data_IF_521069920383
#
_entry.id   IF_521069920383
#
_cell.length_a   1.000
_cell.length_b   1.000
_cell.length_c   1.000
_cell.angle_alpha   90.00
_cell.angle_beta   90.00
_cell.angle_gamma   90.00
#
_symmetry.space_group_name_H-M   'P 1'
#
loop_
_entity.id
_entity.type
_entity.pdbx_description
1 polymer ?
#
# COMPACT_ATOMS: atom_id res chain seq x y z
N UNK A 1 -20.99 15.85 -2.24
CA UNK A 1 -20.94 16.00 -0.84
C UNK A 1 -19.54 16.81 -0.59
N UNK A 2 -19.46 18.02 0.16
CA UNK A 2 -18.41 18.70 0.83
C UNK A 2 -16.94 17.53 1.47
N UNK A 3 -15.89 17.95 1.13
CA UNK A 3 -15.03 17.18 1.88
C UNK A 3 -15.26 17.67 3.26
N UNK A 4 -14.75 16.65 4.47
CA UNK A 4 -15.09 17.15 6.23
C UNK A 4 -14.21 18.34 6.17
N UNK A 5 -13.89 18.65 7.49
CA UNK A 5 -13.26 19.77 7.36
C UNK A 5 -11.74 19.10 7.92
N UNK A 6 -10.81 19.45 7.33
CA UNK A 6 -9.37 18.63 7.75
C UNK A 6 -9.38 19.07 9.53
N UNK A 7 -8.85 17.96 9.76
CA UNK A 7 -8.18 17.99 11.61
C UNK A 7 -7.73 19.31 11.89
N UNK A 8 -8.16 19.71 13.02
CA UNK A 8 -7.69 20.71 13.72
C UNK A 8 -6.23 20.38 14.38
N UNK A 9 -5.25 20.66 14.07
CA UNK A 9 -3.83 20.57 14.44
C UNK A 9 -3.66 20.05 16.40
N UNK A 10 -3.48 18.81 16.78
CA UNK A 10 -3.55 18.71 18.03
C UNK A 10 -2.84 19.71 18.67
N UNK A 11 -2.78 19.81 20.35
CA UNK A 11 -1.93 20.99 21.17
C UNK A 11 -0.29 20.60 21.10
N UNK A 12 0.22 21.43 20.40
CA UNK A 12 1.99 20.67 20.74
C UNK A 12 2.49 20.53 21.46
N UNK A 13 3.22 19.02 21.83
CA UNK A 13 3.71 18.98 22.63
C UNK A 13 4.87 19.53 23.45
N UNK A 14 4.95 19.61 24.51
CA UNK A 14 5.71 20.32 25.03
C UNK A 14 7.67 19.41 24.13
N UNK A 15 8.41 20.56 24.00
CA UNK A 15 10.01 19.95 24.15
C UNK A 15 11.22 20.69 24.20
N UNK A 16 11.81 20.15 24.67
CA UNK A 16 13.37 20.72 24.90
C UNK A 16 14.21 21.20 23.59
N UNK A 17 14.32 22.17 22.95
CA UNK A 17 15.25 22.63 22.51
C UNK A 17 17.15 22.24 22.66
N UNK A 18 17.38 21.80 21.65
CA UNK A 18 18.63 21.07 21.70
C UNK A 18 19.42 19.76 20.76
N UNK A 19 18.74 19.35 19.90
CA UNK A 19 19.19 18.17 19.09
C UNK A 19 18.30 18.51 17.66
N UNK A 20 18.69 19.09 16.65
CA UNK A 20 18.09 19.33 15.48
C UNK A 20 17.69 18.04 14.54
N UNK A 21 17.72 16.55 14.55
CA UNK A 21 17.92 15.23 13.77
C UNK A 21 16.54 14.98 15.33
N UNK A 22 16.05 15.50 16.34
CA UNK A 22 14.97 15.29 17.52
C UNK A 22 14.01 16.33 16.99
N UNK A 23 14.08 17.60 16.40
CA UNK A 23 13.49 18.86 15.86
C UNK A 23 13.02 18.26 14.51
N UNK A 24 13.15 17.62 13.33
CA UNK A 24 12.91 16.96 12.44
C UNK A 24 12.42 15.90 12.56
N UNK A 25 12.32 14.79 13.96
CA UNK A 25 11.99 13.86 14.27
C UNK A 25 10.03 14.72 15.05
N UNK A 26 10.24 15.36 15.69
CA UNK A 26 9.31 16.29 16.22
C UNK A 26 8.04 16.82 14.99
N UNK A 27 8.26 16.89 13.63
CA UNK A 27 7.71 16.85 12.41
C UNK A 27 6.77 16.02 11.82
N UNK A 28 6.79 14.81 12.48
CA UNK A 28 6.04 13.40 12.63
C UNK A 28 5.27 12.96 13.43
N UNK A 29 5.43 13.84 14.56
CA UNK A 29 5.00 13.58 16.18
C UNK A 29 3.47 14.01 16.27
N UNK A 30 2.68 12.81 16.77
CA UNK A 30 1.47 12.99 17.19
C UNK A 30 1.25 12.67 18.88
N UNK A 31 0.74 13.70 20.08
CA UNK A 31 0.64 13.51 21.04
C UNK A 31 -1.07 13.25 21.32
N UNK A 32 -1.36 11.90 21.70
CA UNK A 32 -2.63 11.66 21.79
C UNK A 32 -3.26 12.29 23.13
N UNK A 33 -4.40 13.21 23.34
CA UNK A 33 -4.80 14.37 24.26
C UNK A 33 -4.79 13.32 25.47
N UNK A 34 -4.91 14.11 26.62
CA UNK A 34 -5.58 13.96 27.76
C UNK A 34 -4.82 12.37 28.81
N UNK A 35 -3.58 12.48 28.61
CA UNK A 35 -2.69 10.67 28.95
C UNK A 35 -1.55 11.23 29.68
N UNK A 36 -1.72 10.43 30.84
CA UNK A 36 -0.96 11.03 32.12
C UNK A 36 -0.66 9.58 32.42
N UNK A 37 -0.44 8.68 31.79
CA UNK A 37 -0.38 7.11 32.83
C UNK A 37 1.25 6.88 33.84
N UNK A 38 0.98 6.14 34.82
CA UNK A 38 2.30 6.10 35.52
C UNK A 38 3.59 4.80 34.59
N UNK A 39 3.48 4.70 33.45
CA UNK A 39 4.82 4.21 33.21
C UNK A 39 4.14 4.28 31.31
N UNK A 40 4.92 5.97 30.73
CA UNK A 40 4.41 6.59 29.34
C UNK A 40 5.29 5.90 28.91
N UNK A 41 4.79 5.62 27.53
CA UNK A 41 5.26 5.24 26.23
C UNK A 41 5.53 5.92 25.06
N UNK A 42 6.47 5.93 24.26
CA UNK A 42 7.01 6.54 23.20
C UNK A 42 6.55 5.24 21.87
N UNK A 43 5.63 5.63 21.22
CA UNK A 43 5.63 4.28 19.67
C UNK A 43 6.04 5.26 18.61
N UNK A 44 6.55 4.24 17.73
CA UNK A 44 7.91 4.93 16.95
C UNK A 44 7.42 3.70 15.73
N UNK A 45 6.96 4.22 14.12
CA UNK A 45 6.43 3.44 13.40
C UNK A 45 7.51 4.07 12.32
N UNK A 46 7.91 3.22 11.25
CA UNK A 46 8.58 3.15 10.23
C UNK A 46 7.64 1.98 8.92
N UNK A 47 8.13 1.96 7.83
CA UNK A 47 7.87 1.32 6.66
C UNK A 47 6.69 2.10 5.75
N UNK A 48 5.64 1.24 4.92
CA UNK A 48 4.91 1.22 4.44
C UNK A 48 3.26 1.30 5.62
N UNK A 49 2.89 -0.15 5.23
CA UNK A 49 1.62 -0.47 5.77
C UNK A 49 1.17 0.06 6.69
N UNK A 50 2.26 -0.31 7.79
CA UNK A 50 1.63 0.47 8.74
C UNK A 50 0.98 1.89 8.83
N UNK A 51 1.15 2.73 8.49
CA UNK A 51 0.57 4.55 8.29
C UNK A 51 0.38 4.77 6.60
N UNK A 52 0.69 3.99 6.04
CA UNK A 52 0.10 4.20 4.34
C UNK A 52 -1.47 4.07 4.39
N UNK A 53 -1.90 4.40 5.40
CA UNK A 53 -3.59 4.30 5.21
C UNK A 53 -4.35 5.17 4.27
N UNK A 54 -4.52 4.31 3.13
CA UNK A 54 -5.57 5.51 2.06
C UNK A 54 -6.92 5.42 2.22
N UNK A 55 -7.66 6.07 2.90
CA UNK A 55 -8.94 5.89 3.15
C UNK A 55 -9.36 6.80 2.22
N UNK A 56 -9.97 6.08 0.77
CA UNK A 56 -10.57 6.65 -0.70
C UNK A 56 -11.87 6.64 -0.33
N UNK A 57 -11.65 8.19 -0.37
CA UNK A 57 -13.24 8.83 0.15
C UNK A 57 -14.08 8.45 -1.70
N UNK A 58 -13.28 8.57 -2.60
CA UNK A 58 -13.74 8.42 -3.90
C UNK A 58 -13.14 7.71 -4.66
N UNK A 59 -14.15 7.20 -6.13
CA UNK A 59 -13.88 6.01 -6.81
C UNK A 59 -12.98 6.79 -7.28
N UNK A 60 -11.20 6.16 -7.45
CA UNK A 60 -10.39 7.22 -7.92
C UNK A 60 -10.20 7.27 -9.73
N UNK A 61 -10.89 7.75 -10.07
CA UNK A 61 -10.89 8.50 -11.49
C UNK A 61 -11.27 9.46 -11.80
N UNK A 62 -10.51 10.66 -12.52
CA UNK A 62 -9.16 10.15 -13.24
C UNK A 62 -7.68 9.79 -12.03
N UNK A 63 -6.84 8.67 -12.55
CA UNK A 63 -5.54 8.76 -11.79
C UNK A 63 -4.26 10.01 -11.33
N UNK A 64 -5.09 10.34 -10.33
CA UNK A 64 -3.49 11.21 -9.88
C UNK A 64 -3.16 10.74 -8.74
N UNK A 65 -1.31 10.59 -8.49
CA UNK A 65 -1.32 9.91 -7.28
C UNK A 65 -1.81 10.56 -6.26
N UNK A 66 -2.91 9.67 -5.17
CA UNK A 66 -3.36 10.16 -4.15
C UNK A 66 -3.91 11.15 -3.86
N UNK A 67 -4.21 12.24 -4.35
CA UNK A 67 -4.44 13.94 -4.51
C UNK A 67 -5.88 13.37 -5.43
N UNK A 68 -6.74 14.20 -4.21
CA UNK A 68 -8.73 14.27 -4.76
C UNK A 68 -9.19 12.75 -4.33
N UNK A 69 -8.62 11.48 -3.89
CA UNK A 69 -9.18 10.55 -3.30
C UNK A 69 -8.99 10.29 -2.17
N UNK A 70 -7.90 10.56 -1.54
CA UNK A 70 -7.41 9.92 -0.25
C UNK A 70 -7.13 11.05 1.21
N UNK A 71 -7.69 11.03 2.22
CA UNK A 71 -7.17 12.07 3.02
C UNK A 71 -6.06 12.33 3.56
N UNK A 72 -5.63 13.10 3.80
CA UNK A 72 -4.22 13.65 4.58
C UNK A 72 -4.38 13.67 5.71
N UNK A 73 -3.49 13.68 6.81
CA UNK A 73 -3.53 13.92 8.16
C UNK A 73 -3.04 15.38 8.34
N UNK A 74 -2.58 15.08 9.50
CA UNK A 74 -2.51 16.64 9.88
C UNK A 74 -1.03 17.14 9.79
N UNK A 75 -0.03 16.64 8.89
CA UNK A 75 0.99 17.00 8.23
C UNK A 75 0.98 17.53 7.00
N UNK A 76 -0.15 17.10 6.24
CA UNK A 76 -0.65 17.87 5.15
C UNK A 76 -0.09 16.44 3.88
N UNK A 77 0.12 15.18 4.14
CA UNK A 77 0.42 13.76 3.52
C UNK A 77 -0.89 13.72 3.15
N UNK A 78 -1.50 13.19 1.38
CA UNK A 78 -2.35 12.28 1.31
C UNK A 78 -2.04 11.53 1.41
N UNK A 79 -2.64 10.14 1.39
CA UNK A 79 -2.21 8.48 1.54
C UNK A 79 -1.54 8.03 2.33
N UNK A 80 -1.16 9.02 3.42
CA UNK A 80 -0.07 8.67 4.87
C UNK A 80 -1.17 8.81 5.66
N UNK A 81 -2.59 8.69 6.28
CA UNK A 81 -2.77 8.89 7.22
C UNK A 81 -2.73 8.15 8.82
N UNK A 82 -2.05 8.86 9.81
CA UNK A 82 -1.35 8.55 10.83
C UNK A 82 -2.28 7.96 11.83
N UNK A 83 -3.04 8.60 11.83
CA UNK A 83 -3.99 8.44 12.51
C UNK A 83 -5.18 7.44 12.30
N UNK A 84 -5.69 7.30 11.05
CA UNK A 84 -6.32 5.76 10.21
C UNK A 84 -6.16 5.19 10.20
N UNK A 85 -4.61 4.91 9.87
CA UNK A 85 -3.52 3.20 10.08
C UNK A 85 -3.89 2.54 11.36
N UNK A 86 -3.24 1.45 11.41
CA UNK A 86 -3.42 0.72 12.58
C UNK A 86 -2.46 0.62 13.68
N UNK A 87 -1.41 1.35 13.12
CA UNK A 87 -0.53 2.11 14.37
C UNK A 87 -0.98 3.49 15.16
N UNK A 88 -1.90 4.20 14.24
CA UNK A 88 -2.62 5.09 15.05
C UNK A 88 -3.86 4.63 15.34
N UNK A 89 -4.36 3.47 15.40
CA UNK A 89 -5.44 3.16 15.76
C UNK A 89 -5.24 2.39 17.25
N UNK A 90 -3.82 1.93 17.51
CA UNK A 90 -2.99 1.42 18.30
C UNK A 90 -2.51 1.84 19.42
N UNK A 91 -1.67 2.90 18.79
CA UNK A 91 -1.42 4.18 19.66
C UNK A 91 -2.84 5.08 20.38
N UNK A 92 -3.79 5.15 19.44
CA UNK A 92 -5.10 6.34 20.13
C UNK A 92 -6.10 5.83 20.83
N UNK A 93 -6.49 4.01 20.40
CA UNK A 93 -7.58 3.44 20.90
C UNK A 93 -7.34 2.03 21.51
N UNK A 94 -5.69 1.53 21.77
CA UNK A 94 -5.84 0.41 22.40
C UNK A 94 -5.22 0.45 23.27
N UNK A 95 -3.57 1.14 23.01
CA UNK A 95 -2.34 1.60 24.45
C UNK A 95 -3.09 2.95 24.98
N UNK A 96 -3.31 2.95 25.72
CA UNK A 96 -3.86 4.29 26.69
C UNK A 96 -2.12 4.98 27.20
N UNK A 97 -1.21 3.89 27.10
CA UNK A 97 0.08 4.49 27.98
C UNK A 97 1.18 5.21 26.67
N UNK A 98 0.72 4.83 25.46
CA UNK A 98 1.28 5.44 24.38
C UNK A 98 1.17 7.26 24.68
N UNK A 99 1.69 8.12 24.93
CA UNK A 99 2.01 9.56 25.12
C UNK A 99 2.39 10.42 24.18
N UNK A 100 2.84 9.46 23.16
CA UNK A 100 4.08 10.15 21.93
C UNK A 100 4.28 9.21 20.80
N UNK A 101 3.48 9.65 19.45
CA UNK A 101 3.79 8.40 18.66
C UNK A 101 4.07 9.25 17.34
N UNK A 102 5.15 8.91 16.60
CA UNK A 102 6.23 9.20 16.12
C UNK A 102 5.85 8.60 14.24
N UNK A 103 5.78 8.94 13.26
CA UNK A 103 5.38 8.49 12.09
C UNK A 103 6.06 8.64 11.17
N UNK A 104 7.31 8.34 10.84
CA UNK A 104 8.33 8.17 10.02
C UNK A 104 7.59 6.93 8.48
N UNK A 105 6.71 6.12 9.02
CA UNK A 105 6.16 5.48 7.52
C UNK A 105 5.74 6.51 6.47
N UNK A 106 6.07 5.37 5.24
CA UNK A 106 5.63 6.57 3.72
C UNK A 106 4.69 5.60 3.01
N UNK A 107 4.00 5.80 1.83
CA UNK A 107 3.42 4.96 0.93
C UNK A 107 4.60 4.40 0.37
N UNK A 108 4.70 2.97 0.31
CA UNK A 108 5.63 2.47 -0.70
C UNK A 108 6.72 2.32 -0.95
N UNK A 109 7.25 2.82 0.70
CA UNK A 109 8.53 3.10 1.41
C UNK A 109 8.75 1.07 1.17
N UNK A 110 10.07 0.50 0.83
CA UNK A 110 10.79 -0.41 1.30
C UNK A 110 11.49 -0.25 2.21
N UNK A 111 12.45 -1.68 3.36
CA UNK A 111 13.30 -1.35 4.07
C UNK A 111 14.95 -0.40 3.09
N UNK A 112 14.97 -0.49 2.28
CA UNK A 112 16.21 0.34 1.99
C UNK A 112 15.45 1.83 2.21
N UNK A 113 14.28 2.11 1.65
CA UNK A 113 14.09 3.31 1.99
C UNK A 113 14.10 4.02 3.48
N UNK A 114 13.69 2.90 4.03
CA UNK A 114 13.78 3.16 5.75
C UNK A 114 15.20 3.82 6.40
N UNK A 115 16.07 2.69 5.61
CA UNK A 115 17.50 3.15 6.20
C UNK A 115 17.80 4.00 5.54
N UNK A 116 17.67 4.60 4.39
CA UNK A 116 18.51 6.07 3.36
C UNK A 116 18.15 6.72 2.69
N UNK A 117 16.18 6.89 3.11
CA UNK A 117 15.47 7.85 1.87
C UNK A 117 15.88 9.00 2.14
N UNK A 118 16.75 10.02 1.34
CA UNK A 118 17.02 11.17 1.44
C UNK A 118 16.34 12.77 1.10
N UNK A 119 16.38 13.15 1.92
CA UNK A 119 15.31 14.55 1.79
C UNK A 119 15.00 14.53 0.40
N UNK A 120 13.77 14.74 0.07
CA UNK A 120 13.46 15.18 -1.30
C UNK A 120 12.82 13.72 -1.92
N UNK A 121 12.91 12.51 -1.41
CA UNK A 121 13.02 11.55 -1.99
C UNK A 121 11.07 11.07 -1.95
N UNK A 122 10.30 10.26 -2.92
CA UNK A 122 9.24 11.22 -2.97
C UNK A 122 8.78 9.37 -2.75
N UNK A 123 7.16 9.48 -2.08
CA UNK A 123 6.66 7.99 -1.93
C UNK A 123 5.63 7.78 -2.91
N UNK A 124 5.12 6.52 -3.04
CA UNK A 124 4.27 6.44 -4.28
C UNK A 124 3.15 7.33 -4.07
N UNK A 125 2.84 7.97 -3.50
CA UNK A 125 1.68 9.14 -3.67
C UNK A 125 2.22 9.88 -4.09
N UNK A 126 3.89 10.64 -4.27
CA UNK A 126 4.41 11.65 -4.76
C UNK A 126 4.77 12.50 -3.56
N UNK A 127 3.91 12.45 -2.45
CA UNK A 127 4.52 12.83 -1.25
C UNK A 127 6.34 12.85 -0.84
N UNK A 128 6.33 14.02 -0.97
CA UNK A 128 8.50 14.10 -0.61
C UNK A 128 9.02 14.22 0.88
N UNK A 129 9.76 13.28 0.97
CA UNK A 129 10.30 13.24 2.23
C UNK A 129 11.00 14.68 3.04
N UNK A 130 10.21 15.41 3.60
CA UNK A 130 10.65 16.31 3.76
C UNK A 130 11.60 16.55 5.07
N UNK A 131 12.34 15.89 5.38
CA UNK A 131 13.20 15.70 6.57
C UNK A 131 14.34 15.41 5.96
N UNK A 132 15.65 16.12 6.47
CA UNK A 132 17.05 15.65 6.25
C UNK A 132 17.84 14.60 6.60
N UNK A 133 16.95 13.63 7.47
CA UNK A 133 17.46 11.87 8.06
C UNK A 133 16.68 11.35 7.43
N UNK A 134 17.34 10.16 7.07
CA UNK A 134 16.23 9.06 6.71
C UNK A 134 15.30 8.62 8.09
N UNK A 135 14.20 7.82 7.75
CA UNK A 135 13.40 7.42 8.86
C UNK A 135 13.88 6.17 9.86
N UNK A 136 14.71 6.23 9.33
CA UNK A 136 15.53 5.04 10.60
C UNK A 136 16.11 5.92 11.53
N UNK A 137 17.18 6.70 11.25
CA UNK A 137 17.72 7.48 11.90
C UNK A 137 16.57 8.46 12.93
N UNK A 138 15.65 9.18 12.56
CA UNK A 138 14.97 9.59 13.04
C UNK A 138 14.08 8.93 13.94
N UNK A 139 13.44 7.56 14.16
CA UNK A 139 13.19 6.70 14.64
C UNK A 139 13.93 6.40 15.60
N UNK A 140 15.59 5.70 15.56
CA UNK A 140 16.51 5.50 16.71
C UNK A 140 16.62 6.95 17.57
N UNK A 141 16.51 8.40 17.16
CA UNK A 141 16.79 9.52 18.04
C UNK A 141 15.30 9.70 18.87
N UNK A 142 14.25 9.43 18.05
CA UNK A 142 13.18 9.27 19.22
C UNK A 142 13.17 8.18 20.50
N UNK A 143 13.54 7.32 19.66
CA UNK A 143 13.67 6.39 21.18
C UNK A 143 14.51 6.76 21.91
N UNK A 144 15.97 7.29 21.47
CA UNK A 144 16.94 7.51 22.45
C UNK A 144 16.02 8.95 23.46
N UNK A 145 15.75 9.76 22.90
CA UNK A 145 14.74 10.45 23.74
C UNK A 145 14.32 10.38 24.72
N UNK A 146 12.85 9.24 24.24
CA UNK A 146 11.85 8.36 24.69
C UNK A 146 12.85 7.92 26.38
N UNK A 147 13.68 7.19 26.12
CA UNK A 147 15.29 7.03 27.32
C UNK A 147 15.76 8.02 28.07
N UNK A 148 15.74 8.90 27.62
CA UNK A 148 16.29 10.39 28.32
C UNK A 148 14.93 10.57 28.94
N UNK A 149 14.18 10.54 28.72
CA UNK A 149 13.13 11.09 29.63
C UNK A 149 12.26 10.47 30.47
N UNK A 150 12.93 9.03 30.73
CA UNK A 150 12.38 7.56 31.41
C UNK A 150 10.95 7.23 30.59
N UNK A 151 10.79 7.01 29.73
CA UNK A 151 9.33 6.57 28.82
C UNK A 151 10.09 5.03 28.22
N UNK A 152 8.64 4.32 28.12
CA UNK A 152 8.99 2.97 27.27
C UNK A 152 9.20 3.59 26.18
N UNK A 153 10.17 2.91 25.48
CA UNK A 153 9.86 3.06 23.46
C UNK A 153 9.62 1.73 22.98
N UNK A 154 8.30 1.80 22.67
CA UNK A 154 8.08 0.59 21.32
C UNK A 154 8.38 0.96 19.75
N UNK A 155 8.57 0.38 18.79
CA UNK A 155 9.10 0.18 17.50
C UNK A 155 8.47 -0.85 16.98
N UNK A 156 7.77 -0.69 15.45
CA UNK A 156 6.90 -1.21 14.82
C UNK A 156 7.29 -0.78 13.47
N UNK A 157 7.50 -1.84 12.53
CA UNK A 157 7.79 -1.78 11.37
C UNK A 157 7.27 -2.70 10.63
N UNK A 158 7.42 -2.42 9.18
CA UNK A 158 6.62 -2.67 7.49
C UNK A 158 7.60 -2.75 6.72
N UNK A 159 8.06 -3.51 5.83
CA UNK A 159 9.48 -3.74 5.05
C UNK A 159 9.87 -4.50 4.36
N UNK A 160 10.11 -3.85 3.18
CA UNK A 160 10.41 -5.62 2.20
C UNK A 160 9.77 -6.25 1.22
N UNK A 161 8.80 -6.15 0.98
CA UNK A 161 7.53 -6.05 0.37
C UNK A 161 7.66 -5.40 -1.05
N UNK A 162 7.89 -4.13 -0.76
CA UNK A 162 8.21 -2.27 -1.92
C UNK A 162 9.51 -2.55 -2.44
N UNK A 163 10.52 -3.60 -1.99
CA UNK A 163 12.02 -3.59 -2.13
C UNK A 163 11.95 -4.31 -3.67
N UNK A 164 10.59 -5.08 -3.54
CA UNK A 164 10.48 -6.23 -4.59
C UNK A 164 9.32 -5.51 -5.83
N UNK A 165 9.22 -5.85 -7.16
CA UNK A 165 8.26 -5.67 -8.21
C UNK A 165 7.17 -5.99 -7.75
N UNK A 166 6.66 -6.59 -6.56
CA UNK A 166 5.32 -7.30 -6.20
C UNK A 166 3.58 -5.70 -6.54
N UNK A 167 4.11 -4.39 -5.82
CA UNK A 167 3.27 -3.52 -6.33
C UNK A 167 3.05 -3.36 -7.75
N UNK A 168 3.77 -3.65 -8.29
CA UNK A 168 4.03 -2.78 -9.73
C UNK A 168 3.21 -4.18 -10.64
N UNK A 169 3.82 -5.62 -10.20
CA UNK A 169 3.05 -6.66 -11.01
C UNK A 169 1.65 -6.87 -10.16
N UNK A 170 1.14 -6.46 -9.02
CA UNK A 170 -0.22 -6.59 -8.85
C UNK A 170 -1.22 -6.04 -9.16
N UNK A 171 -0.75 -4.55 -9.69
CA UNK A 171 -1.30 -3.45 -10.57
C UNK A 171 -1.27 -4.41 -12.27
N UNK A 172 -0.12 -4.64 -12.82
CA UNK A 172 -0.47 -5.22 -14.08
C UNK A 172 -1.28 -6.48 -14.43
N UNK A 173 -1.11 -7.40 -13.43
CA UNK A 173 -2.04 -8.10 -13.15
C UNK A 173 -3.70 -7.92 -12.89
N UNK A 174 -4.05 -7.06 -12.25
CA UNK A 174 -5.64 -6.65 -12.07
C UNK A 174 -6.04 -5.70 -13.19
N UNK A 175 -4.85 -4.93 -13.69
CA UNK A 175 -5.30 -4.48 -15.24
C UNK A 175 -5.74 -5.28 -16.44
N UNK A 176 -4.90 -6.05 -16.31
CA UNK A 176 -4.91 -7.43 -17.23
C UNK A 176 -6.54 -8.24 -17.02
N UNK A 177 -6.55 -8.25 -15.87
CA UNK A 177 -8.10 -8.98 -15.96
C UNK A 177 -9.49 -7.73 -16.01
N UNK A 178 -8.89 -6.98 -15.57
CA UNK A 178 -9.72 -5.60 -16.00
C UNK A 178 -10.58 -5.04 -17.53
N UNK A 179 -9.27 -5.81 -18.50
CA UNK A 179 -8.91 -5.90 -20.12
C UNK A 179 -9.91 -6.77 -20.32
N UNK A 180 -9.82 -8.08 -19.64
CA UNK A 180 -10.24 -9.41 -20.38
C UNK A 180 -11.79 -8.89 -20.16
N UNK A 181 -12.54 -8.44 -18.76
CA UNK A 181 -13.87 -8.22 -18.85
C UNK A 181 -14.29 -7.40 -19.40
N UNK A 182 -13.53 -6.15 -19.64
CA UNK A 182 -13.71 -5.15 -20.87
C UNK A 182 -14.00 -5.70 -22.41
N UNK A 183 -13.61 -6.40 -22.50
CA UNK A 183 -13.74 -7.46 -23.80
C UNK A 183 -14.37 -8.28 -24.06
N UNK A 184 -14.89 -8.49 -22.85
CA UNK A 184 -16.52 -9.80 -22.85
C UNK A 184 -17.56 -8.68 -23.10
N UNK A 185 -17.79 -7.33 -22.36
CA UNK A 185 -18.91 -6.46 -22.62
C UNK A 185 -18.81 -6.10 -23.55
N UNK A 186 -17.79 -5.96 -24.26
CA UNK A 186 -17.58 -4.92 -25.67
C UNK A 186 -18.35 -5.79 -26.67
N UNK A 187 -17.48 -7.26 -26.59
CA UNK A 187 -17.76 -8.40 -27.57
C UNK A 187 -19.67 -8.68 -27.31
N UNK A 188 -20.14 -8.43 -26.26
CA UNK A 188 -21.49 -8.98 -26.26
C UNK A 188 -22.40 -7.83 -27.19
N UNK A 189 -21.85 -6.41 -26.72
CA UNK A 189 -22.67 -5.17 -27.14
C UNK A 189 -22.66 -5.41 -29.11
N UNK A 190 -21.49 -5.62 -29.18
CA UNK A 190 -20.91 -5.97 -30.88
C UNK A 190 -21.94 -6.84 -31.08
N UNK A 191 -21.88 -7.96 -30.87
CA UNK A 191 -22.97 -9.06 -31.41
C UNK A 191 -24.83 -8.64 -31.42
N UNK A 192 -25.33 -7.48 -30.27
CA UNK A 192 -26.15 -7.27 -29.88
C UNK A 192 -26.97 -6.12 -31.09
N UNK A 193 -25.78 -5.54 -31.15
CA UNK A 193 -26.37 -4.73 -32.17
C UNK A 193 -25.19 -4.66 -33.42
N UNK A 194 -25.24 -5.74 -34.07
CA UNK A 194 -24.89 -6.54 -35.38
C UNK A 194 -23.75 -5.49 -35.73
N UNK A 195 -22.68 -5.02 -35.18
CA UNK A 195 -21.77 -4.32 -35.49
C UNK A 195 -20.82 -5.43 -35.44
N UNK A 196 -20.06 -4.83 -36.96
CA UNK A 196 -18.98 -5.73 -37.62
C UNK A 196 -17.19 -5.41 -36.98
N UNK A 197 -17.68 -5.50 -35.58
CA UNK A 197 -16.34 -4.98 -34.79
C UNK A 197 -16.08 -6.38 -33.87
N UNK A 198 -14.77 -6.64 -33.64
CA UNK A 198 -14.51 -7.83 -32.18
C UNK A 198 -13.59 -6.95 -31.41
N UNK A 199 -14.14 -7.31 -30.14
CA UNK A 199 -13.09 -7.13 -29.70
C UNK A 199 -12.17 -8.17 -28.79
N UNK A 200 -10.85 -8.12 -29.10
CA UNK A 200 -10.17 -9.26 -28.52
C UNK A 200 -8.73 -9.15 -27.63
N UNK A 201 -8.59 -9.79 -26.98
CA UNK A 201 -7.25 -9.89 -25.54
C UNK A 201 -5.93 -10.65 -26.31
N UNK A 202 -4.68 -10.60 -26.57
CA UNK A 202 -3.59 -11.15 -26.75
C UNK A 202 -2.83 -11.55 -25.69
N UNK A 203 -2.44 -12.32 -25.66
CA UNK A 203 -1.42 -12.68 -24.05
C UNK A 203 -0.33 -12.79 -24.82
N UNK A 204 0.79 -11.98 -23.85
CA UNK A 204 2.80 -12.53 -24.59
C UNK A 204 3.17 -12.90 -22.95
N UNK A 205 4.18 -13.51 -23.99
CA UNK A 205 5.21 -14.09 -22.42
C UNK A 205 6.70 -12.81 -22.94
N UNK A 206 7.52 -12.58 -22.01
CA UNK A 206 8.74 -11.43 -21.93
C UNK A 206 8.92 -11.61 -23.18
N UNK A 207 9.33 -12.78 -24.64
CA UNK A 207 10.26 -12.45 -25.48
C UNK A 207 8.63 -11.87 -26.69
N UNK A 208 7.81 -11.41 -26.17
CA UNK A 208 6.55 -11.43 -27.52
C UNK A 208 5.86 -11.96 -27.82
N UNK A 209 6.13 -13.46 -27.63
CA UNK A 209 5.35 -14.74 -27.93
C UNK A 209 4.08 -14.69 -27.70
N UNK A 210 3.23 -15.36 -28.67
CA UNK A 210 1.88 -15.69 -28.10
C UNK A 210 1.96 -16.51 -26.79
N UNK A 211 1.20 -16.15 -25.56
CA UNK A 211 0.93 -17.33 -24.14
C UNK A 211 -0.07 -17.98 -24.01
N UNK A 212 -0.57 -18.64 -23.06
CA UNK A 212 -1.66 -18.63 -22.30
C UNK A 212 -1.28 -17.57 -20.97
N UNK A 213 -2.72 -17.11 -20.94
CA UNK A 213 -2.93 -16.07 -19.86
C UNK A 213 -2.66 -16.76 -18.18
N UNK A 214 -2.60 -17.79 -17.92
CA UNK A 214 -1.86 -18.52 -17.09
C UNK A 214 -0.24 -18.06 -16.64
N UNK A 215 0.18 -18.21 -17.44
CA UNK A 215 1.91 -17.87 -17.86
C UNK A 215 2.19 -16.38 -17.72
N UNK A 216 1.25 -15.09 -18.15
CA UNK A 216 1.59 -14.01 -17.50
C UNK A 216 2.17 -13.60 -17.00
N UNK A 217 1.93 -14.47 -15.43
CA UNK A 217 2.24 -13.77 -14.25
C UNK A 217 4.01 -13.66 -13.88
N UNK A 218 4.30 -14.70 -14.73
CA UNK A 218 6.05 -14.98 -15.26
C UNK A 218 6.59 -14.10 -15.52
N UNK A 219 5.88 -13.21 -16.05
CA UNK A 219 6.26 -11.79 -16.92
C UNK A 219 5.60 -12.01 -18.45
N UNK A 220 5.38 -10.44 -18.96
CA UNK A 220 5.08 -10.64 -20.13
C UNK A 220 3.89 -9.42 -20.18
N UNK A 221 3.18 -9.77 -21.46
CA UNK A 221 1.91 -8.62 -21.29
C UNK A 221 0.67 -9.08 -21.54
N UNK A 222 -0.41 -8.20 -21.65
CA UNK A 222 -1.44 -8.26 -21.41
C UNK A 222 -1.90 -7.27 -22.77
N UNK A 223 -2.47 -7.54 -24.26
CA UNK A 223 -3.04 -6.38 -25.20
C UNK A 223 -4.39 -6.54 -25.38
N UNK A 224 -5.56 -5.59 -25.33
CA UNK A 224 -6.73 -5.70 -25.63
C UNK A 224 -7.09 -4.75 -27.23
N UNK A 225 -7.57 -5.37 -27.94
CA UNK A 225 -7.67 -4.20 -29.30
C UNK A 225 -9.42 -4.45 -29.70
N UNK A 226 -9.61 -3.45 -30.54
CA UNK A 226 -10.99 -3.65 -31.00
C UNK A 226 -10.52 -3.66 -32.27
N UNK A 227 -10.61 -5.04 -33.43
CA UNK A 227 -10.81 -4.52 -35.02
C UNK A 227 -12.15 -5.26 -35.77
N UNK A 228 -11.87 -4.15 -37.36
CA UNK A 228 -13.05 -4.88 -37.29
C UNK A 228 -13.48 -3.46 -38.71
N UNK A 229 -14.54 -3.60 -39.20
CA UNK A 229 -14.89 -3.03 -40.52
C UNK A 229 -15.88 -2.24 -40.79
N UNK A 230 -16.06 -1.37 -39.64
CA UNK A 230 -16.53 0.17 -39.99
C UNK A 230 -15.49 1.35 -39.92
N UNK A 231 -15.23 1.93 -41.01
CA UNK A 231 -14.75 2.77 -41.07
C UNK A 231 -12.95 2.83 -40.79
N UNK A 232 -12.47 1.46 -40.83
CA UNK A 232 -11.48 0.99 -40.52
C UNK A 232 -10.44 1.09 -39.20
N UNK A 233 -11.54 1.07 -38.42
CA UNK A 233 -11.26 1.35 -36.71
C UNK A 233 -10.22 0.62 -36.36
N UNK A 234 -9.18 0.69 -35.78
CA UNK A 234 -8.33 -0.27 -35.16
C UNK A 234 -8.21 0.68 -33.51
N UNK A 235 -9.14 0.30 -32.56
CA UNK A 235 -8.77 1.26 -31.22
C UNK A 235 -9.39 0.08 -30.35
N UNK A 236 -8.49 -0.52 -29.39
CA UNK A 236 -8.14 -0.11 -28.02
C UNK A 236 -6.16 -0.48 -28.31
N UNK A 237 -5.33 0.21 -28.01
CA UNK A 237 -4.22 -0.61 -27.88
C UNK A 237 -3.99 0.46 -25.91
N UNK A 238 -4.02 -0.50 -25.48
CA UNK A 238 -3.82 -0.97 -24.52
C UNK A 238 -2.87 -2.34 -23.78
N UNK A 239 -1.50 -1.79 -24.20
CA UNK A 239 -0.80 -3.10 -23.65
C UNK A 239 -0.40 -2.87 -22.17
N UNK A 240 -0.51 -3.86 -21.74
CA UNK A 240 0.11 -3.29 -20.01
C UNK A 240 1.00 -4.55 -19.67
N UNK A 241 2.23 -4.36 -19.83
CA UNK A 241 3.42 -5.08 -19.37
C UNK A 241 3.26 -5.34 -17.68
N UNK A 242 3.73 -6.65 -17.63
CA UNK A 242 3.57 -7.44 -16.40
C UNK A 242 5.07 -7.82 -16.47
N UNK A 243 5.42 -7.12 -14.90
CA UNK A 243 6.74 -7.37 -14.45
C UNK A 243 6.96 -8.96 -14.11
N UNK A 244 8.60 -9.05 -14.06
CA UNK A 244 9.03 -10.42 -13.75
C UNK A 244 8.95 -10.48 -12.10
N UNK A 245 8.37 -11.42 -11.46
CA UNK A 245 8.44 -11.01 -9.52
C UNK A 245 9.99 -11.72 -9.32
N UNK A 246 11.31 -10.43 -8.95
CA UNK A 246 11.63 -10.64 -8.95
C UNK A 246 12.46 -10.49 -7.21
N UNK A 247 11.39 -10.80 -6.61
CA UNK A 247 11.72 -11.09 -4.56
C UNK A 247 12.89 -12.11 -4.68
N UNK A 248 13.22 -13.32 -5.12
CA UNK A 248 14.14 -14.00 -4.49
C UNK A 248 15.74 -13.87 -4.96
N UNK A 249 15.58 -13.03 -5.58
CA UNK A 249 17.04 -12.13 -6.25
C UNK A 249 17.37 -11.10 -4.98
N UNK A 250 16.02 -10.62 -4.71
CA UNK A 250 16.26 -9.38 -3.36
C UNK A 250 16.20 -9.99 -1.63
N UNK A 251 15.77 -11.73 -1.44
CA UNK A 251 15.72 -11.91 -0.64
C UNK A 251 16.68 -11.30 0.54
N UNK A 252 17.83 -11.89 0.29
CA UNK A 252 19.12 -11.67 1.28
C UNK A 252 19.26 -10.30 1.44
N UNK A 253 19.24 -9.29 0.25
CA UNK A 253 19.11 -7.48 1.07
C UNK A 253 18.06 -7.34 1.73
N UNK A 254 16.59 -7.83 1.44
CA UNK A 254 16.04 -7.70 2.51
C UNK A 254 15.78 -8.09 3.91
N UNK A 255 16.57 -9.03 4.16
CA UNK A 255 16.77 -10.24 5.21
C UNK A 255 17.91 -9.44 6.00
N UNK A 256 19.30 -8.79 5.30
CA UNK A 256 19.62 -8.21 6.13
C UNK A 256 19.45 -6.23 6.12
N UNK A 257 18.72 -5.69 5.57
CA UNK A 257 18.15 -4.85 6.00
C UNK A 257 17.27 -4.82 7.10
N UNK A 258 16.35 -5.87 7.10
CA UNK A 258 15.51 -5.98 8.30
C UNK A 258 16.59 -6.22 9.60
N UNK A 259 17.63 -6.61 9.56
CA UNK A 259 18.82 -7.25 10.67
C UNK A 259 18.84 -5.63 11.25
N UNK A 260 19.82 -4.88 10.01
CA UNK A 260 20.32 -3.53 10.32
C UNK A 260 19.28 -2.47 10.73
N UNK A 261 18.03 -2.42 10.40
CA UNK A 261 17.26 -1.84 11.21
C UNK A 261 16.31 -2.14 12.31
N UNK A 262 16.60 -3.74 12.94
CA UNK A 262 16.46 -4.01 14.30
C UNK A 262 17.47 -3.64 15.14
N UNK A 263 18.94 -3.77 14.70
CA UNK A 263 20.00 -3.93 15.57
C UNK A 263 20.06 -2.03 15.80
N UNK A 264 19.50 -1.11 14.73
CA UNK A 264 19.68 0.47 15.45
C UNK A 264 18.59 0.63 16.16
N UNK A 265 17.32 0.14 16.32
CA UNK A 265 16.50 0.33 17.27
C UNK A 265 16.80 -0.02 18.00
N UNK A 266 17.15 -1.27 18.43
CA UNK A 266 17.92 -2.50 19.58
C UNK A 266 18.54 -1.03 20.55
N UNK A 267 19.87 -0.76 19.29
CA UNK A 267 21.05 0.06 19.84
C UNK A 267 20.08 1.25 20.66
N UNK A 268 19.76 2.02 19.99
CA UNK A 268 18.89 3.00 20.51
C UNK A 268 18.27 2.90 21.69
N UNK A 269 17.77 1.63 22.38
CA UNK A 269 17.09 1.30 23.56
C UNK A 269 15.99 0.83 23.57
N UNK A 270 15.57 0.04 22.34
CA UNK A 270 13.80 0.07 22.40
C UNK A 270 13.57 -0.83 23.29
N UNK A 271 12.78 -0.69 23.89
CA UNK A 271 12.08 -1.90 25.12
C UNK A 271 10.95 -2.89 24.32
N UNK A 272 10.45 -2.59 22.74
CA UNK A 272 9.91 -3.88 22.02
C UNK A 272 9.55 -3.54 20.52
N UNK A 273 9.99 -4.41 19.93
CA UNK A 273 9.92 -4.47 18.76
C UNK A 273 9.31 -5.00 17.92
N UNK A 274 8.30 -4.75 17.00
CA UNK A 274 7.44 -5.51 16.63
C UNK A 274 7.39 -5.17 14.78
N UNK A 275 8.16 -6.77 13.84
CA UNK A 275 7.73 -6.20 12.86
C UNK A 275 6.31 -7.10 12.25
N UNK A 276 5.26 -6.25 11.68
CA UNK A 276 4.38 -6.59 11.18
C UNK A 276 4.64 -7.18 9.93
N UNK A 277 3.93 -8.63 9.94
CA UNK A 277 3.51 -9.39 8.11
C UNK A 277 2.70 -8.75 7.42
N UNK A 278 3.54 -8.72 5.96
CA UNK A 278 2.65 -7.93 5.02
C UNK A 278 1.12 -9.10 4.91
N UNK A 279 -0.01 -8.59 4.27
CA UNK A 279 -1.45 -8.95 4.51
C UNK A 279 -1.40 -9.73 3.11
N UNK A 280 -2.40 -10.40 2.70
CA UNK A 280 -2.92 -11.02 1.46
C UNK A 280 -3.67 -9.94 1.03
N UNK A 281 -3.99 -9.19 -0.07
CA UNK A 281 -4.63 -8.54 -0.85
C UNK A 281 -5.61 -9.39 -1.90
N UNK A 282 -4.96 -10.61 -2.02
CA UNK A 282 -5.66 -11.26 -3.21
C UNK A 282 -7.27 -11.58 -3.09
N UNK A 283 -7.58 -11.06 -1.63
CA UNK A 283 -9.23 -11.54 -1.77
C UNK A 283 -9.68 -9.98 -1.79
N UNK A 284 -9.13 -8.53 -2.23
CA UNK A 284 -9.39 -7.53 -2.47
C UNK A 284 -10.82 -7.64 -3.57
N UNK A 285 -11.55 -6.72 -3.64
CA UNK A 285 -12.20 -6.27 -5.00
C UNK A 285 -12.39 -4.93 -5.62
N UNK A 286 -12.49 -4.80 -6.79
CA UNK A 286 -12.68 -3.44 -7.40
C UNK A 286 -14.22 -3.55 -8.39
N UNK A 287 -14.63 -2.22 -8.46
CA UNK A 287 -15.61 -2.19 -9.43
C UNK A 287 -14.75 -1.63 -10.46
N UNK A 288 -15.08 -2.84 -11.35
CA UNK A 288 -14.99 -3.31 -13.17
C UNK A 288 -15.41 -2.48 -14.03
N UNK A 289 -16.76 -2.21 -13.33
CA UNK A 289 -17.61 -1.67 -14.62
C UNK A 289 -17.34 0.02 -14.74
N UNK A 290 -17.49 0.67 -13.15
CA UNK A 290 -17.30 2.01 -13.35
C UNK A 290 -15.77 2.36 -13.96
N UNK A 291 -15.10 1.59 -13.64
CA UNK A 291 -13.71 1.51 -14.46
C UNK A 291 -13.77 1.39 -15.98
N UNK A 292 -14.62 0.24 -16.37
CA UNK A 292 -14.44 0.24 -17.52
C UNK A 292 -15.35 1.75 -18.57
N UNK A 293 -16.65 1.86 -17.82
CA UNK A 293 -17.06 3.22 -17.83
C UNK A 293 -16.34 4.48 -18.37
N UNK A 294 -14.97 4.89 -17.10
CA UNK A 294 -14.21 5.42 -17.27
C UNK A 294 -13.19 5.57 -18.76
N UNK A 295 -13.00 4.42 -18.78
CA UNK A 295 -11.82 4.30 -20.35
C UNK A 295 -12.92 4.03 -21.23
N UNK A 296 -14.37 4.09 -21.26
CA UNK A 296 -15.11 4.37 -22.66
C UNK A 296 -15.35 5.75 -22.78
N UNK A 297 -15.58 6.59 -22.25
CA UNK A 297 -15.40 8.39 -21.93
C UNK A 297 -14.24 8.97 -21.97
N UNK A 298 -13.48 7.75 -22.61
CA UNK A 298 -11.88 8.74 -23.04
C UNK A 298 -11.31 7.79 -24.12
N UNK A 299 -11.79 7.42 -24.52
CA UNK A 299 -11.95 6.58 -26.15
C UNK A 299 -11.95 7.79 -27.16
N UNK A 300 -11.45 7.68 -28.59
CA UNK A 300 -11.71 8.63 -29.26
C UNK A 300 -13.28 8.31 -29.19
N UNK A 301 -13.50 9.92 -29.81
CA UNK A 301 -14.54 10.80 -30.23
C UNK A 301 -15.64 9.65 -31.26
N UNK A 302 -15.01 9.09 -31.47
CA UNK A 302 -15.50 8.64 -33.19
C UNK A 302 -16.01 6.88 -33.16
N UNK A 303 -15.58 6.61 -32.10
CA UNK A 303 -15.85 5.38 -31.63
C UNK A 303 -17.22 5.18 -30.28
N UNK A 304 -17.81 6.52 -29.57
CA UNK A 304 -18.65 6.47 -28.30
C UNK A 304 -20.00 6.07 -29.28
N UNK A 305 -20.45 6.27 -30.57
CA UNK A 305 -21.40 5.24 -30.90
C UNK A 305 -21.60 4.44 -31.63
N UNK A 306 -20.33 3.44 -31.40
CA UNK A 306 -20.39 2.12 -31.21
C UNK A 306 -19.89 1.34 -29.87
N UNK A 307 -19.70 2.40 -29.15
CA UNK A 307 -19.74 1.39 -27.60
C UNK A 307 -21.15 1.15 -26.96
N UNK A 308 -20.80 0.53 -25.99
CA UNK A 308 -22.52 0.38 -25.45
C UNK A 308 -22.72 2.04 -24.84
N UNK A 309 -23.87 2.08 -23.79
CA UNK A 309 -24.23 2.85 -23.08
C UNK A 309 -23.34 3.08 -22.07
N UNK A 310 -23.88 3.83 -20.95
CA UNK A 310 -23.32 3.87 -19.50
C UNK A 310 -23.08 2.21 -18.96
N UNK A 311 -21.77 1.76 -18.67
CA UNK A 311 -21.24 0.79 -18.27
C UNK A 311 -21.89 0.67 -16.74
N UNK A 312 -22.60 -0.12 -16.28
CA UNK A 312 -23.30 -0.64 -14.44
C UNK A 312 -22.07 -0.55 -13.86
N UNK A 313 -22.00 -0.11 -12.59
CA UNK A 313 -21.05 -0.67 -11.46
C UNK A 313 -21.17 -2.06 -11.53
N UNK A 314 -19.62 -2.58 -11.42
CA UNK A 314 -19.72 -4.29 -11.46
C UNK A 314 -18.55 -4.78 -10.11
N UNK A 315 -18.61 -5.24 -9.20
CA UNK A 315 -17.59 -5.54 -8.24
C UNK A 315 -17.14 -6.78 -9.15
N UNK A 316 -15.82 -6.97 -9.00
CA UNK A 316 -14.76 -8.40 -9.30
C UNK A 316 -13.72 -8.57 -8.13
N UNK A 317 -12.93 -9.60 -8.28
CA UNK A 317 -12.18 -10.00 -7.69
C UNK A 317 -10.55 -9.33 -8.04
N UNK A 318 -9.84 -8.15 -7.47
CA UNK A 318 -8.62 -8.21 -7.98
C UNK A 318 -8.25 -8.69 -8.83
N UNK A 319 -7.70 -10.03 -8.54
CA UNK A 319 -6.78 -11.24 -9.31
C UNK A 319 -8.12 -11.95 -9.62
N UNK A 320 -8.71 -11.97 -11.09
CA UNK A 320 -9.84 -13.00 -11.27
C UNK A 320 -9.31 -14.42 -11.71
N UNK A 321 -8.03 -14.39 -11.90
CA UNK A 321 -7.49 -15.91 -12.37
C UNK A 321 -7.01 -16.38 -10.92
N UNK A 322 -7.96 -17.54 -10.89
CA UNK A 322 -7.53 -18.52 -9.16
C UNK A 322 -6.47 -19.04 -9.24
N UNK A 323 -5.34 -19.30 -10.50
CA UNK A 323 -3.93 -19.38 -10.27
C UNK A 323 -2.89 -18.44 -10.02
N UNK A 324 -3.11 -17.48 -10.47
CA UNK A 324 -2.23 -16.09 -10.18
C UNK A 324 -2.74 -15.81 -8.67
N UNK A 325 -4.28 -15.72 -8.34
CA UNK A 325 -3.98 -15.57 -6.64
C UNK A 325 -3.60 -16.32 -5.54
N UNK A 326 -2.94 -17.52 -6.44
CA UNK A 326 -2.47 -18.36 -5.51
C UNK A 326 -1.01 -18.11 -5.65
N UNK A 327 -0.40 -17.94 -6.82
CA UNK A 327 0.93 -17.59 -6.57
C UNK A 327 0.93 -16.26 -5.48
N UNK A 328 0.77 -15.35 -5.92
CA UNK A 328 0.55 -13.82 -5.07
C UNK A 328 0.57 -14.26 -3.25
N UNK A 329 -0.53 -15.59 -3.54
CA UNK A 329 -0.44 -15.80 -1.81
C UNK A 329 0.55 -16.29 -1.22
N UNK A 330 1.28 -16.95 -2.28
CA UNK A 330 2.46 -17.74 -2.10
C UNK A 330 3.63 -16.73 -1.74
N UNK A 331 3.76 -15.79 -2.75
CA UNK A 331 4.94 -15.08 -2.74
C UNK A 331 4.90 -13.87 -1.31
N UNK A 332 3.75 -13.50 -0.96
CA UNK A 332 3.36 -12.95 0.30
C UNK A 332 3.88 -13.93 1.30
N UNK A 333 3.70 -14.98 1.50
CA UNK A 333 3.75 -15.65 2.67
C UNK A 333 5.91 -16.32 2.60
N UNK A 334 6.28 -16.07 1.43
CA UNK A 334 7.69 -16.16 1.49
C UNK A 334 8.67 -15.00 1.73
N UNK A 335 8.10 -13.64 1.19
CA UNK A 335 8.08 -12.08 1.94
C UNK A 335 8.45 -12.40 3.03
N UNK A 336 7.29 -12.46 3.79
CA UNK A 336 7.04 -12.62 5.20
C UNK A 336 8.42 -13.66 5.97
N UNK A 337 8.08 -15.09 5.63
CA UNK A 337 9.70 -15.93 6.37
C UNK A 337 10.50 -15.18 5.73
N UNK A 338 10.91 -14.54 4.66
CA UNK A 338 12.24 -14.02 4.72
C UNK A 338 12.54 -12.98 5.51
N UNK A 339 11.35 -12.16 6.08
CA UNK A 339 11.53 -10.92 6.85
C UNK A 339 11.65 -11.47 8.90
N UNK A 340 10.87 -12.22 8.81
CA UNK A 340 10.95 -13.43 10.17
C UNK A 340 12.35 -13.88 10.45
N UNK A 341 12.96 -14.12 9.45
CA UNK A 341 14.14 -14.80 9.25
C UNK A 341 15.33 -13.56 9.66
N UNK A 342 14.88 -12.60 9.18
CA UNK A 342 16.01 -11.43 9.69
C UNK A 342 15.68 -10.81 10.96
N UNK A 343 15.11 -11.51 11.92
CA UNK A 343 14.86 -11.32 12.95
C UNK A 343 15.59 -11.65 14.30
N UNK A 344 15.96 -11.40 14.80
CA UNK A 344 16.82 -11.93 16.07
C UNK A 344 15.84 -13.06 16.64
N UNK A 345 15.86 -14.31 17.01
CA UNK A 345 15.51 -15.36 17.38
C UNK A 345 15.41 -15.30 18.90
N UNK A 346 16.42 -15.37 19.35
CA UNK A 346 16.59 -15.26 20.74
C UNK A 346 16.68 -13.60 21.85
N UNK A 347 15.96 -12.93 21.01
CA UNK A 347 15.84 -12.08 21.51
C UNK A 347 14.00 -11.61 22.37
N UNK A 348 13.87 -11.42 23.35
CA UNK A 348 12.79 -11.39 23.86
C UNK A 348 11.72 -10.15 23.32
N UNK A 349 12.78 -9.30 23.43
CA UNK A 349 12.34 -8.13 23.25
C UNK A 349 11.58 -7.36 21.48
N UNK A 350 11.79 -8.18 20.68
CA UNK A 350 11.72 -8.55 19.16
C UNK A 350 10.55 -9.48 18.52
N UNK A 351 9.86 -9.37 17.85
CA UNK A 351 8.51 -10.21 17.65
C UNK A 351 8.29 -9.75 16.46
N UNK A 352 7.48 -10.97 15.64
CA UNK A 352 6.76 -10.89 14.30
C UNK A 352 5.43 -11.21 14.41
N UNK A 353 4.92 -10.36 14.28
CA UNK A 353 3.23 -10.27 14.02
C UNK A 353 2.80 -10.99 12.76
N UNK A 354 2.26 -11.78 12.32
CA UNK A 354 1.88 -12.33 11.27
C UNK A 354 0.39 -11.89 10.80
N UNK A 355 0.47 -11.40 9.96
CA UNK A 355 -0.84 -10.52 8.98
C UNK A 355 -2.27 -11.08 9.44
N UNK A 356 -3.13 -10.79 10.20
CA UNK A 356 -4.26 -11.91 10.30
C UNK A 356 -5.15 -11.48 9.14
N UNK A 357 -6.04 -12.62 9.15
CA UNK A 357 -6.55 -12.88 7.70
C UNK A 357 -7.41 -11.35 7.51
N UNK A 358 -7.66 -10.97 6.31
CA UNK A 358 -8.19 -9.99 5.53
C UNK A 358 -9.27 -11.00 4.58
N UNK A 359 -10.58 -10.60 4.52
CA UNK A 359 -11.46 -10.57 3.92
C UNK A 359 -12.06 -9.28 2.53
N UNK A 360 -12.78 -9.92 2.16
CA UNK A 360 -13.48 -8.57 1.05
C UNK A 360 -13.66 -7.45 2.07
N UNK A 361 -14.29 -7.58 2.73
CA UNK A 361 -15.01 -6.44 4.00
C UNK A 361 -13.57 -6.15 4.74
N UNK A 362 -12.69 -6.37 4.85
CA UNK A 362 -11.08 -5.89 5.55
C UNK A 362 -10.16 -4.73 4.30
N UNK A 363 -10.82 -5.24 3.35
CA UNK A 363 -10.36 -4.64 2.35
C UNK A 363 -10.96 -3.42 1.61
N UNK A 364 -10.20 -1.82 0.55
CA UNK A 364 -11.32 -1.48 0.43
C UNK A 364 -11.14 -1.84 -1.35
N UNK A 365 -12.80 -0.77 -1.22
CA UNK A 365 -13.00 -1.43 -2.40
C UNK A 365 -12.75 -0.38 -3.50
N UNK A 366 -11.74 -0.59 -4.68
CA UNK A 366 -11.13 0.71 -4.89
C UNK A 366 -11.33 0.84 -6.69
N UNK A 367 -11.17 2.08 -7.63
CA UNK A 367 -11.28 1.85 -8.80
C UNK A 367 -9.94 2.05 -9.00
N UNK A 368 -9.34 1.19 -10.10
CA UNK A 368 -7.71 1.23 -10.30
C UNK A 368 -6.54 2.21 -10.06
N UNK A 369 -6.71 2.96 -8.91
CA UNK A 369 -5.80 4.41 -8.55
C UNK A 369 -4.23 3.71 -7.59
N UNK A 370 -4.60 2.72 -6.75
CA UNK A 370 -3.39 1.92 -6.14
C UNK A 370 -3.54 0.98 -5.55
N UNK A 371 -3.02 -0.06 -4.74
CA UNK A 371 -2.82 -1.43 -4.51
C UNK A 371 -4.21 -1.29 -3.48
N UNK A 372 -5.19 -2.48 -3.13
CA UNK A 372 -6.05 -2.23 -2.38
C UNK A 372 -5.78 -2.48 -0.58
N UNK A 373 -5.65 -1.32 0.30
CA UNK A 373 -5.62 -1.17 1.64
C UNK A 373 -6.32 -2.07 2.39
N UNK A 374 -6.50 -1.75 3.44
CA UNK A 374 -7.53 -1.83 4.75
C UNK A 374 -8.42 -0.67 4.51
N UNK A 375 -9.83 -1.11 4.76
CA UNK A 375 -10.53 -0.69 5.39
C UNK A 375 -10.12 -0.37 6.45
N UNK A 376 -11.30 0.56 7.58
CA UNK A 376 -11.53 0.92 9.09
C UNK A 376 -11.38 -0.56 9.68
N UNK A 377 -12.34 -1.92 9.23
CA UNK A 377 -12.24 -3.09 10.19
C UNK A 377 -11.03 -3.71 9.74
N UNK A 378 -10.42 -3.99 8.72
CA UNK A 378 -9.27 -4.44 8.61
C UNK A 378 -7.87 -3.42 9.25
N UNK A 379 -8.37 -2.62 8.98
CA UNK A 379 -7.13 -1.48 10.10
C UNK A 379 -6.95 -1.68 11.59
N UNK A 380 -8.82 -2.12 12.35
CA UNK A 380 -8.99 -2.75 13.33
C UNK A 380 -8.38 -4.02 13.56
N UNK A 381 -8.81 -4.40 12.89
CA UNK A 381 -8.09 -6.37 12.77
C UNK A 381 -6.32 -5.73 12.78
N UNK A 382 -5.59 -5.33 12.06
CA UNK A 382 -4.17 -5.16 11.94
C UNK A 382 -3.89 -4.55 13.32
N UNK A 383 -4.34 -3.32 14.09
CA UNK A 383 -3.97 -2.97 15.54
C UNK A 383 -4.58 -3.77 16.47
N UNK A 384 -4.88 -4.79 15.90
CA UNK A 384 -5.10 -5.89 17.31
C UNK A 384 -4.20 -6.63 17.59
N UNK A 385 -3.72 -7.01 16.59
CA UNK A 385 -2.96 -7.87 15.90
C UNK A 385 -1.49 -7.55 16.90
N UNK A 386 -1.47 -5.97 16.45
CA UNK A 386 -0.23 -5.21 16.73
C UNK A 386 -0.26 -5.21 18.47
N UNK A 387 -1.48 -4.68 18.88
CA UNK A 387 -1.67 -5.48 19.92
C UNK A 387 -0.86 -6.24 21.26
N UNK A 388 -1.96 -7.33 20.37
CA UNK A 388 -1.64 -8.85 21.03
C UNK A 388 -0.25 -8.82 20.87
N UNK A 389 0.47 -8.32 20.02
CA UNK A 389 2.15 -8.75 19.95
C UNK A 389 2.93 -8.17 21.08
N UNK A 390 2.72 -7.01 21.00
CA UNK A 390 3.12 -5.84 21.99
C UNK A 390 3.03 -6.46 23.46
N UNK A 391 2.07 -7.34 23.83
CA UNK A 391 1.57 -7.65 25.60
C UNK A 391 2.09 -9.19 25.24
#
# INVERSE_FOLDING_TARGET
MDPPPSPTPGPPCPGNAGDERLGEARKDRYCPPNRTPSQPVVLVATGDSITSAHLQFQNAFPMGACVGNTRADLRGLPGNDMLFSYAGKYAVNRDRRVVEYYNFARTGYGTQQILGAPAGYQDACRNPWARNWPPVELATRAIQQAKTDRKAAYFVSTGGVNNTTWTGLLKALASCGLMDHYRELMQTYFTEHKLPLQAQMDWFDLAGNYTAKSRVIEGGACHGRIVGDVTGIKYIHHRVEVPTWDGPALYPQIKSDVEEIVDEVLGAGADKVVWMGYYDISPARFDVGRLAEQYRVNLAQELHGYLPGQIPSQERDLIDDPGWKATVAQWTNQLNLVIRTGLPADNPKVRFAPAPALGVNDLQKTAFGGSPHPNESGHDKLAAALDTTFN
#
